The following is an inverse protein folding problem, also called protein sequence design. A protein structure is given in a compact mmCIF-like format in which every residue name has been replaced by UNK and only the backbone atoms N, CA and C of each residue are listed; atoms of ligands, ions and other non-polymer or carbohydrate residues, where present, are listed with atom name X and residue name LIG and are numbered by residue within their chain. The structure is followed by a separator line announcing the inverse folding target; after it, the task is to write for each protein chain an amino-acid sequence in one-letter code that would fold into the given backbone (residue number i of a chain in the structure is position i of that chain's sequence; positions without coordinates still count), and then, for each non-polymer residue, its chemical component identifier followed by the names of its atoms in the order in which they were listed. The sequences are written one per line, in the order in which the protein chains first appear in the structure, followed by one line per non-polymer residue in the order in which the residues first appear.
data_IF_154752164249
#
_entry.id   IF_154752164249
#
_cell.length_a   1.000
_cell.length_b   1.000
_cell.length_c   1.000
_cell.angle_alpha   90.00
_cell.angle_beta   90.00
_cell.angle_gamma   90.00
#
_symmetry.space_group_name_H-M   'P 1'
#
loop_
_entity.id
_entity.type
_entity.pdbx_description
1 polymer ?
#
# COMPACT_ATOMS: atom_id res chain seq x y z
N UNK A 1 -7.49 -4.56 50.69
CA UNK A 1 -7.57 -3.56 49.27
C UNK A 1 -6.77 -3.71 48.22
N UNK A 2 -7.43 -4.55 47.19
CA UNK A 2 -6.44 -5.07 45.83
C UNK A 2 -6.52 -4.25 44.36
N UNK A 3 -5.93 -3.71 44.32
CA UNK A 3 -6.01 -2.79 42.81
C UNK A 3 -5.49 -3.93 41.82
N UNK A 4 -6.83 -4.38 41.08
CA UNK A 4 -6.81 -4.74 39.66
C UNK A 4 -5.97 -4.17 38.40
N UNK A 5 -5.16 -4.74 38.07
CA UNK A 5 -4.29 -4.05 37.10
C UNK A 5 -5.27 -4.45 35.69
N UNK A 6 -5.71 -3.17 35.28
CA UNK A 6 -6.06 -3.42 33.62
C UNK A 6 -5.02 -4.21 32.57
N UNK A 7 -5.46 -4.98 32.46
CA UNK A 7 -5.34 -6.31 30.75
C UNK A 7 -4.05 -5.36 29.69
N UNK A 8 -3.55 -5.93 29.27
CA UNK A 8 -3.19 -5.14 28.17
C UNK A 8 -4.11 -5.15 27.41
N UNK A 9 -4.68 -6.29 27.28
CA UNK A 9 -5.65 -6.60 26.06
C UNK A 9 -6.99 -5.46 26.30
N UNK A 10 -7.55 -5.27 27.15
CA UNK A 10 -8.36 -3.93 27.61
C UNK A 10 -8.09 -2.88 26.94
N UNK A 11 -6.66 -2.56 27.48
CA UNK A 11 -6.41 -1.24 26.53
C UNK A 11 -6.30 -0.94 25.21
N UNK A 12 -5.87 -2.61 24.81
CA UNK A 12 -6.13 -2.36 23.17
C UNK A 12 -7.80 -2.30 22.39
N UNK A 13 -8.21 -3.28 23.24
CA UNK A 13 -9.73 -3.37 23.15
C UNK A 13 -10.84 -1.44 23.40
N UNK A 14 -10.10 -0.87 24.05
CA UNK A 14 -10.37 0.27 24.36
C UNK A 14 -9.67 1.24 23.78
N UNK A 15 -8.57 1.46 22.47
CA UNK A 15 -8.36 2.01 21.89
C UNK A 15 -8.61 1.40 20.18
N UNK A 16 -9.24 0.27 20.27
CA UNK A 16 -9.91 0.06 19.17
C UNK A 16 -11.50 0.72 19.20
N UNK A 17 -12.00 0.82 20.49
CA UNK A 17 -13.20 1.28 20.63
C UNK A 17 -13.09 2.93 20.91
N UNK A 18 -12.06 3.35 21.02
CA UNK A 18 -11.77 4.93 21.18
C UNK A 18 -12.17 5.57 19.32
N UNK A 19 -11.52 4.58 18.45
CA UNK A 19 -11.74 4.76 17.02
C UNK A 19 -13.12 4.75 16.11
N UNK A 20 -13.92 4.22 17.34
CA UNK A 20 -15.54 4.04 16.87
C UNK A 20 -16.33 4.97 17.08
N UNK A 21 -16.14 6.32 17.43
CA UNK A 21 -17.26 7.01 17.99
C UNK A 21 -16.94 8.56 17.08
N UNK A 22 -17.15 8.48 15.63
CA UNK A 22 -18.20 9.45 15.00
C UNK A 22 -18.87 9.03 13.86
N UNK A 23 -19.82 7.81 14.69
CA UNK A 23 -20.94 7.76 13.88
C UNK A 23 -22.40 8.57 13.71
N UNK A 24 -21.78 9.51 13.19
CA UNK A 24 -23.24 10.29 12.62
C UNK A 24 -22.96 10.60 11.26
N UNK A 25 -22.83 9.86 10.43
CA UNK A 25 -22.59 10.16 8.37
C UNK A 25 -23.97 9.00 8.19
N UNK A 26 -24.10 9.87 7.33
CA UNK A 26 -25.51 9.88 6.07
C UNK A 26 -25.15 8.41 5.58
N UNK A 27 -26.16 8.16 4.90
CA UNK A 27 -25.41 6.51 3.89
C UNK A 27 -24.88 7.10 2.81
N UNK A 28 -23.32 7.00 2.91
CA UNK A 28 -22.51 6.89 1.68
C UNK A 28 -21.09 7.62 1.94
N UNK A 29 -20.71 6.08 2.13
CA UNK A 29 -19.32 5.54 2.03
C UNK A 29 -18.18 6.57 3.10
N UNK A 30 -18.37 6.66 4.13
CA UNK A 30 -16.83 8.17 4.31
C UNK A 30 -15.31 7.41 3.90
N UNK A 31 -14.86 8.31 3.49
CA UNK A 31 -13.35 8.26 2.93
C UNK A 31 -12.94 7.88 3.69
N UNK A 32 -11.43 6.84 3.63
CA UNK A 32 -10.40 6.89 4.88
C UNK A 32 -9.31 7.82 4.08
N UNK A 33 -9.35 8.59 5.62
CA UNK A 33 -8.53 10.21 5.34
C UNK A 33 -7.00 9.32 6.15
N UNK A 34 -5.90 9.63 5.29
CA UNK A 34 -4.62 9.38 6.15
C UNK A 34 -4.75 10.33 7.26
N UNK A 35 -3.79 9.85 8.20
CA UNK A 35 -3.95 10.97 9.43
C UNK A 35 -1.67 11.21 8.94
N UNK A 36 -1.43 12.45 9.44
CA UNK A 36 -0.57 12.95 9.39
C UNK A 36 0.65 12.33 10.38
N UNK A 37 -0.15 11.12 11.02
CA UNK A 37 0.66 10.72 12.50
C UNK A 37 1.19 9.26 11.50
N UNK A 38 0.09 8.79 10.74
CA UNK A 38 0.38 8.18 9.89
C UNK A 38 1.59 7.74 9.22
N UNK A 39 1.69 8.92 7.83
CA UNK A 39 2.14 9.12 6.92
C UNK A 39 3.75 9.18 7.72
N UNK A 40 3.79 10.54 8.70
CA UNK A 40 4.89 10.59 9.37
C UNK A 40 5.38 9.17 10.01
N UNK A 41 4.98 8.10 10.61
CA UNK A 41 5.73 6.76 11.36
C UNK A 41 6.01 5.83 9.66
N UNK A 42 5.18 6.01 8.84
CA UNK A 42 5.63 5.50 7.32
C UNK A 42 6.70 5.80 6.69
N UNK A 43 6.91 7.11 6.74
CA UNK A 43 8.53 7.93 6.18
C UNK A 43 9.36 7.19 6.21
N UNK A 44 10.22 7.80 5.19
CA UNK A 44 11.87 6.72 5.10
C UNK A 44 12.35 7.36 6.47
N UNK A 45 12.37 8.30 7.07
CA UNK A 45 12.98 8.55 8.70
C UNK A 45 12.88 7.65 9.82
N UNK A 46 11.55 7.00 9.82
CA UNK A 46 11.09 5.76 10.44
C UNK A 46 11.66 4.65 10.72
N UNK A 47 11.40 4.13 11.90
CA UNK A 47 12.32 2.68 12.11
C UNK A 47 11.52 1.54 11.35
N UNK A 48 12.46 0.88 10.37
CA UNK A 48 12.05 -0.18 9.78
C UNK A 48 10.85 -0.66 10.32
N UNK A 49 10.96 -1.42 11.61
CA UNK A 49 10.33 -2.05 12.12
C UNK A 49 8.34 -1.63 12.11
N UNK A 50 8.71 -0.39 12.44
CA UNK A 50 7.53 0.56 12.74
C UNK A 50 6.82 0.79 11.47
N UNK A 51 7.64 0.99 10.18
CA UNK A 51 7.32 0.55 9.06
C UNK A 51 6.72 -0.42 8.48
N UNK A 52 6.89 -1.42 8.37
CA UNK A 52 6.66 -2.77 8.86
C UNK A 52 5.50 -2.91 9.04
N UNK A 53 5.32 -3.02 10.37
CA UNK A 53 3.60 -2.96 11.04
C UNK A 53 2.82 -2.26 10.30
N UNK A 54 3.16 -0.81 10.05
CA UNK A 54 2.12 -0.45 9.59
C UNK A 54 1.88 -0.72 7.93
N UNK A 55 2.90 -1.08 7.46
CA UNK A 55 2.32 -1.26 5.53
C UNK A 55 1.53 -3.13 6.45
N UNK A 56 1.40 -3.94 7.12
CA UNK A 56 0.71 -5.17 7.84
C UNK A 56 -0.64 -4.38 7.89
N UNK A 57 -1.01 -3.55 9.09
CA UNK A 57 -2.16 -3.50 9.48
C UNK A 57 -2.83 -2.58 8.59
N UNK A 58 -1.87 -1.43 7.49
CA UNK A 58 -2.92 -0.93 6.45
C UNK A 58 -3.13 -1.65 5.61
N UNK A 59 -2.78 -2.73 4.49
CA UNK A 59 -2.84 -3.54 3.81
C UNK A 59 -4.73 -3.84 3.48
N UNK A 60 -5.21 -4.10 4.48
CA UNK A 60 -7.14 -4.74 4.16
C UNK A 60 -7.54 -3.35 3.88
N UNK A 61 -7.16 -2.15 5.19
CA UNK A 61 -7.52 -1.03 4.85
C UNK A 61 -7.67 -0.33 3.54
N UNK A 62 -6.65 -0.23 2.78
CA UNK A 62 -6.13 -0.15 1.14
C UNK A 62 -7.09 -0.79 0.40
N UNK A 63 -7.17 -1.99 0.66
CA UNK A 63 -7.90 -2.86 -0.28
C UNK A 63 -9.23 -2.61 -0.23
N UNK A 64 -10.07 -2.67 1.16
CA UNK A 64 -11.68 -2.47 1.51
C UNK A 64 -12.11 -0.68 0.88
N UNK A 65 -11.60 -0.09 1.90
CA UNK A 65 -11.86 1.17 2.21
C UNK A 65 -11.64 1.95 0.84
N UNK A 66 -12.40 3.02 0.39
CA UNK A 66 -12.25 4.15 -0.33
C UNK A 66 -11.64 5.08 0.22
N UNK A 67 -10.11 5.64 -0.38
CA UNK A 67 -9.09 6.27 0.12
C UNK A 67 -9.61 7.85 -0.21
N UNK A 68 -9.32 8.94 0.76
CA UNK A 68 -9.24 10.42 0.06
C UNK A 68 -8.22 10.58 -1.27
N UNK A 69 -8.95 11.65 -1.40
CA UNK A 69 -7.63 11.98 -2.82
C UNK A 69 -6.36 12.62 -2.51
N UNK A 70 -5.64 12.00 -3.65
CA UNK A 70 -4.17 12.25 -3.01
C UNK A 70 -3.49 10.59 -2.31
N UNK A 71 -4.42 10.29 -1.67
CA UNK A 71 -3.50 9.39 -0.73
C UNK A 71 -2.77 8.31 -1.58
N UNK A 72 -2.94 7.73 -2.99
CA UNK A 72 -2.48 6.85 -3.61
C UNK A 72 -0.55 7.63 -3.81
N UNK A 73 -0.79 9.16 -4.07
CA UNK A 73 0.51 9.68 -4.10
C UNK A 73 1.44 10.12 -3.09
N UNK A 74 0.57 10.41 -1.88
CA UNK A 74 1.20 10.27 -0.41
C UNK A 74 1.36 9.02 0.16
N UNK A 75 0.80 7.64 -0.01
CA UNK A 75 1.47 6.67 -0.01
C UNK A 75 2.63 5.99 -0.71
N UNK A 76 2.55 5.84 -1.92
CA UNK A 76 3.65 5.78 -2.66
C UNK A 76 5.16 6.75 -2.18
N UNK A 77 5.01 7.55 -2.09
CA UNK A 77 5.89 8.64 -2.05
C UNK A 77 6.54 8.01 -0.37
N UNK A 78 5.86 7.69 0.62
CA UNK A 78 5.98 7.06 2.09
C UNK A 78 6.59 5.49 1.76
N UNK A 79 6.59 4.90 0.44
CA UNK A 79 7.18 3.25 0.71
C UNK A 79 7.99 2.78 -0.31
N UNK A 80 8.32 4.08 -1.48
CA UNK A 80 8.68 3.73 -2.59
C UNK A 80 10.39 3.46 -2.60
N UNK A 81 10.88 3.76 -1.13
CA UNK A 81 11.79 3.64 -0.59
C UNK A 81 12.64 2.33 -0.37
N UNK A 82 11.05 1.76 -0.02
CA UNK A 82 11.60 0.42 0.96
C UNK A 82 11.49 -0.51 -0.45
N UNK A 83 11.88 -0.53 -1.65
CA UNK A 83 12.01 -1.24 -2.72
C UNK A 83 14.07 -0.99 -3.01
N UNK A 84 14.23 -0.10 -2.47
CA UNK A 84 16.01 0.24 -2.45
C UNK A 84 16.94 -1.39 -2.39
N UNK A 85 17.71 -1.25 -2.86
CA UNK A 85 18.73 -2.64 -2.38
C UNK A 85 19.28 -2.30 -0.87
N UNK A 86 18.91 -1.62 0.04
CA UNK A 86 19.84 -2.00 1.10
C UNK A 86 18.13 -2.42 2.29
N UNK A 87 17.73 -2.58 1.61
CA UNK A 87 16.39 -3.85 2.55
C UNK A 87 16.34 -4.89 1.59
N UNK A 88 15.91 -6.13 2.96
CA UNK A 88 16.05 -7.19 2.72
C UNK A 88 14.91 -7.87 2.05
N UNK A 89 15.42 -9.39 1.26
CA UNK A 89 13.96 -9.12 0.49
C UNK A 89 12.61 -9.72 1.15
N UNK A 90 12.64 -10.00 2.05
CA UNK A 90 11.52 -10.12 2.51
C UNK A 90 10.66 -8.96 3.16
N UNK A 91 11.31 -7.41 3.51
CA UNK A 91 11.10 -6.21 3.53
C UNK A 91 10.38 -5.49 2.17
N UNK A 92 11.25 -5.77 1.10
CA UNK A 92 11.02 -5.24 -0.04
C UNK A 92 9.25 -6.16 -0.86
N UNK A 93 9.24 -7.76 -0.52
CA UNK A 93 7.99 -8.42 -0.76
C UNK A 93 6.95 -8.06 0.30
N UNK A 94 7.07 -7.47 1.41
CA UNK A 94 6.09 -6.72 2.02
C UNK A 94 5.85 -5.20 1.38
N UNK A 95 6.50 -4.88 0.87
CA UNK A 95 6.59 -3.13 0.24
C UNK A 95 5.63 -3.91 -0.97
N UNK A 96 5.91 -4.73 -1.50
CA UNK A 96 5.05 -5.58 -3.30
C UNK A 96 3.94 -5.53 -2.53
N UNK A 97 3.21 -6.47 -1.64
CA UNK A 97 2.02 -7.21 -1.22
C UNK A 97 1.56 -5.82 -0.84
N UNK A 98 1.91 -5.12 -0.02
CA UNK A 98 1.19 -3.66 0.39
C UNK A 98 0.56 -3.11 -0.97
N UNK A 99 1.49 -2.91 -1.74
CA UNK A 99 0.79 -2.06 -2.98
C UNK A 99 0.04 -2.68 -3.87
N UNK A 100 0.01 -4.18 -4.05
CA UNK A 100 -0.94 -4.74 -4.62
C UNK A 100 -2.55 -4.55 -4.11
N UNK A 101 -2.12 -4.79 -2.47
CA UNK A 101 -3.58 -4.14 -1.61
C UNK A 101 -3.86 -2.94 -2.25
N UNK A 102 -3.05 -1.74 -2.40
CA UNK A 102 -3.87 -0.46 -2.60
C UNK A 102 -4.19 -0.53 -3.88
N UNK A 103 -3.43 -1.45 -5.09
CA UNK A 103 -3.68 -1.23 -6.43
C UNK A 103 -4.99 -1.53 -6.84
N UNK A 104 -5.63 -2.95 -6.04
CA UNK A 104 -6.84 -3.48 -6.13
C UNK A 104 -7.72 -2.58 -5.60
N UNK A 105 -7.40 -2.06 -4.22
CA UNK A 105 -9.35 -1.28 -3.97
C UNK A 105 -8.91 0.21 -4.62
N UNK A 106 -8.05 0.74 -5.35
CA UNK A 106 -7.74 1.85 -6.03
C UNK A 106 -8.15 2.12 -7.25
N UNK A 107 -8.21 1.12 -7.80
CA UNK A 107 -8.72 0.74 -9.13
C UNK A 107 -8.99 2.06 -9.76
N UNK A 108 -10.23 2.34 -9.40
CA UNK A 108 -11.35 3.45 -9.87
C UNK A 108 -10.28 4.69 -9.87
N UNK A 109 -9.14 5.49 -8.79
CA UNK A 109 -9.01 6.40 -8.49
C UNK A 109 -7.44 6.20 -8.94
N UNK A 110 -6.72 5.51 -9.65
CA UNK A 110 -5.36 5.64 -9.93
C UNK A 110 -4.65 6.81 -11.19
N UNK A 111 -6.06 6.70 -12.14
CA UNK A 111 -5.42 7.98 -13.25
C UNK A 111 -3.86 7.94 -13.72
N UNK A 112 -3.35 9.35 -13.99
CA UNK A 112 -2.07 8.72 -13.94
C UNK A 112 -1.11 8.37 -13.26
N UNK A 113 -1.32 7.94 -11.86
CA UNK A 113 -0.52 7.00 -11.26
C UNK A 113 -0.28 5.25 -12.00
N UNK A 114 -1.21 5.27 -12.50
CA UNK A 114 -1.09 3.84 -13.45
C UNK A 114 0.54 4.12 -14.08
N UNK A 115 0.94 4.98 -15.14
CA UNK A 115 2.35 4.90 -15.57
C UNK A 115 3.26 5.35 -14.70
N UNK A 116 3.20 5.81 -13.61
CA UNK A 116 4.27 5.88 -12.42
C UNK A 116 4.30 4.11 -11.66
N UNK A 117 2.84 3.64 -11.75
CA UNK A 117 3.65 2.53 -11.33
C UNK A 117 4.00 1.44 -12.00
N UNK A 118 3.51 1.47 -13.62
CA UNK A 118 3.99 0.75 -14.80
C UNK A 118 5.84 1.10 -14.88
N UNK A 119 5.97 2.21 -14.78
CA UNK A 119 7.16 2.52 -14.90
C UNK A 119 8.55 2.02 -13.57
N UNK A 120 7.88 2.04 -12.68
CA UNK A 120 8.41 1.18 -11.20
C UNK A 120 8.67 -0.03 -11.28
N UNK A 121 7.04 -1.17 -11.90
CA UNK A 121 7.85 -2.58 -12.70
C UNK A 121 9.02 -2.48 -13.44
N UNK A 122 8.95 -1.98 -14.41
CA UNK A 122 9.30 -1.63 -16.10
C UNK A 122 11.14 -1.52 -15.36
N UNK A 123 11.17 -0.61 -14.34
CA UNK A 123 12.82 -0.30 -13.89
C UNK A 123 13.28 -0.78 -12.91
N UNK A 124 12.48 -1.58 -12.15
CA UNK A 124 12.83 -2.68 -10.80
C UNK A 124 13.21 -3.47 -11.47
N UNK A 125 14.88 -3.84 -10.94
CA UNK A 125 15.41 -4.66 -11.13
C UNK A 125 16.40 -6.22 -10.27
N UNK A 126 15.54 -5.96 -9.44
CA UNK A 126 16.61 -7.04 -8.43
C UNK A 126 16.08 -8.42 -8.65
N UNK A 127 16.40 -9.15 -8.91
CA UNK A 127 16.26 -10.62 -9.21
C UNK A 127 15.29 -11.44 -8.47
N UNK A 128 15.70 -11.45 -7.06
CA UNK A 128 14.65 -11.91 -5.72
C UNK A 128 13.33 -11.62 -6.35
N UNK A 129 12.58 -10.46 -6.56
CA UNK A 129 11.70 -10.12 -6.95
C UNK A 129 10.76 -10.07 -8.01
N UNK A 130 11.30 -10.76 -9.19
CA UNK A 130 10.72 -11.00 -10.63
C UNK A 130 9.38 -11.51 -10.53
N UNK A 131 8.76 -12.82 -9.38
CA UNK A 131 7.35 -13.02 -9.05
C UNK A 131 6.41 -11.85 -8.35
N UNK A 132 6.95 -11.16 -7.70
CA UNK A 132 6.26 -9.89 -7.09
C UNK A 132 6.05 -8.95 -7.97
N UNK A 133 7.17 -8.31 -9.24
CA UNK A 133 6.96 -7.75 -10.13
C UNK A 133 5.79 -8.01 -11.09
N UNK A 134 5.75 -9.46 -11.74
CA UNK A 134 5.02 -10.17 -12.13
C UNK A 134 3.30 -9.39 -11.64
N UNK A 135 3.30 -10.24 -10.17
CA UNK A 135 2.33 -10.02 -9.55
C UNK A 135 1.26 -8.60 -9.28
N UNK A 136 2.31 -7.60 -9.26
CA UNK A 136 1.97 -6.26 -9.84
C UNK A 136 1.69 -5.64 -10.75
N UNK A 137 1.96 -6.43 -12.14
CA UNK A 137 1.84 -6.17 -13.10
C UNK A 137 0.29 -6.56 -13.20
N UNK A 138 0.37 -7.97 -13.41
CA UNK A 138 -1.29 -8.55 -13.18
C UNK A 138 -2.16 -7.44 -12.46
N UNK A 139 -2.05 -7.02 -11.24
CA UNK A 139 -2.62 -6.34 -10.31
C UNK A 139 -3.01 -4.86 -10.88
N UNK A 140 -2.21 -4.35 -11.53
CA UNK A 140 -1.79 -3.36 -12.44
C UNK A 140 -3.17 -2.94 -13.53
N UNK A 141 -2.59 -4.29 -14.30
CA UNK A 141 -3.70 -4.35 -15.49
C UNK A 141 -4.77 -5.31 -15.38
N UNK A 142 -5.56 -5.50 -14.29
CA UNK A 142 -6.46 -6.42 -13.59
C UNK A 142 -6.03 -7.00 -14.75
N UNK A 143 -5.60 -7.88 -14.99
CA UNK A 143 -5.39 -9.16 -15.90
C UNK A 143 -5.04 -8.70 -17.12
N UNK A 144 -4.45 -8.03 -17.01
CA UNK A 144 -4.14 -7.32 -18.81
C UNK A 144 -5.61 -6.74 -19.06
N UNK A 145 -6.61 -6.54 -18.81
CA UNK A 145 -8.08 -5.87 -19.22
C UNK A 145 -7.44 -4.21 -19.18
N UNK A 146 -6.76 -3.64 -18.13
CA UNK A 146 -6.36 -2.50 -18.74
C UNK A 146 -5.23 -1.96 -18.82
N UNK A 147 -4.49 -0.88 -19.58
CA UNK A 147 -3.24 -1.09 -20.49
C UNK A 147 -3.24 1.20 -20.14
N UNK A 148 -4.18 1.59 -19.93
CA UNK A 148 -4.40 3.00 -20.32
C UNK A 148 -3.56 3.90 -19.51
N UNK A 149 -2.67 4.62 -20.25
CA UNK A 149 -1.31 5.34 -19.66
C UNK A 149 -0.05 4.60 -20.21
N UNK A 150 -0.05 3.48 -20.36
CA UNK A 150 1.31 2.90 -20.93
C UNK A 150 1.36 1.27 -21.89
N UNK A 151 0.21 2.10 -22.88
CA UNK A 151 -0.44 1.05 -23.61
C UNK A 151 0.48 0.79 -24.86
N UNK A 152 1.63 1.91 -25.25
CA UNK A 152 2.40 1.43 -26.07
C UNK A 152 4.11 0.83 -25.88
N UNK A 153 3.73 0.92 -23.88
CA UNK A 153 5.53 0.63 -23.48
C UNK A 153 4.98 -0.84 -23.45
N UNK A 154 3.97 -1.49 -23.05
CA UNK A 154 3.65 -2.61 -22.50
C UNK A 154 4.24 -3.87 -23.45
N UNK A 155 3.70 -3.69 -24.12
CA UNK A 155 4.61 -4.63 -25.24
C UNK A 155 5.83 -4.58 -25.46
N UNK A 156 6.80 -4.21 -25.69
CA UNK A 156 7.76 -4.16 -25.66
C UNK A 156 8.72 -4.20 -24.56
N UNK A 157 7.84 -3.97 -22.82
CA UNK A 157 8.38 -4.50 -22.32
C UNK A 157 8.31 -6.34 -22.10
N UNK A 158 7.41 -6.76 -22.34
CA UNK A 158 6.63 -8.39 -22.41
C UNK A 158 8.07 -8.91 -23.10
N UNK A 159 8.63 -8.32 -23.92
CA UNK A 159 9.39 -8.67 -25.14
C UNK A 159 10.99 -8.65 -24.47
N UNK A 160 11.69 -7.86 -23.46
CA UNK A 160 12.37 -8.03 -22.71
C UNK A 160 12.34 -8.64 -21.44
N UNK A 161 11.14 -9.03 -21.23
CA UNK A 161 11.33 -10.38 -19.40
C UNK A 161 11.14 -11.27 -20.43
N UNK A 162 10.55 -11.85 -21.58
CA UNK A 162 11.27 -12.97 -22.47
C UNK A 162 12.60 -13.43 -22.50
N UNK A 163 13.49 -12.19 -23.03
CA UNK A 163 14.44 -12.69 -22.97
C UNK A 163 15.68 -13.03 -22.14
#
# INVERSE_FOLDING_TARGET
MSSKDKSLQDKLRDFLKRNKGHAGNIPGRSEFVLSEDLLRDLSYGSPITVRIKILKDLSDKVTLSKLENNALEKLWNSVKDLFGKEHTTETRHLAFTFLQCLLKGQSDKMKIMRAQFFRFIKEHDHPEDVGQRLELLNTLTTNGKYILYFEEEVGPFFTKLAA
#
